data_IF_065904715789
#
_entry.id   IF_065904715789
#
_cell.length_a   1.000
_cell.length_b   1.000
_cell.length_c   1.000
_cell.angle_alpha   90.00
_cell.angle_beta   90.00
_cell.angle_gamma   90.00
#
_symmetry.space_group_name_H-M   'P 1'
#
loop_
_entity.id
_entity.type
_entity.pdbx_description
1 polymer ?
#
# COMPACT_ATOMS: atom_id res chain seq x y z
N UNK A 1 11.12 -55.86 0.25
CA UNK A 1 11.92 -54.71 0.47
C UNK A 1 11.01 -54.04 1.81
N UNK A 2 10.80 -54.11 2.79
CA UNK A 2 9.99 -53.44 3.65
C UNK A 2 10.71 -52.53 4.78
N UNK A 3 10.27 -51.07 4.88
CA UNK A 3 10.67 -50.39 5.45
C UNK A 3 9.05 -50.10 6.82
N UNK A 4 9.31 -50.82 7.85
CA UNK A 4 8.22 -50.23 9.14
C UNK A 4 8.04 -48.43 9.12
N UNK A 5 7.24 -47.79 9.72
CA UNK A 5 6.69 -46.83 10.48
C UNK A 5 6.59 -47.39 12.00
N UNK A 6 6.76 -46.97 13.36
CA UNK A 6 6.68 -46.70 14.54
C UNK A 6 5.18 -45.99 14.68
N UNK A 7 4.58 -46.99 15.93
CA UNK A 7 3.50 -46.31 16.32
C UNK A 7 3.84 -46.02 17.34
N UNK A 8 2.78 -44.41 17.54
CA UNK A 8 2.39 -44.46 19.20
C UNK A 8 1.44 -45.11 19.74
N UNK A 9 0.66 -45.56 20.79
CA UNK A 9 -0.44 -45.67 21.23
C UNK A 9 -0.18 -44.61 22.81
N UNK A 10 -1.29 -44.49 22.98
CA UNK A 10 -1.60 -43.85 24.25
C UNK A 10 -2.16 -43.90 26.03
N UNK A 11 -2.19 -42.65 26.39
CA UNK A 11 -3.14 -42.93 27.62
C UNK A 11 -3.93 -41.78 28.21
N UNK A 12 -5.37 -41.93 27.97
CA UNK A 12 -5.83 -40.37 28.78
C UNK A 12 -5.54 -40.61 30.11
N UNK A 13 -5.67 -39.72 31.16
CA UNK A 13 -6.13 -39.19 32.23
C UNK A 13 -6.72 -38.17 32.41
N UNK A 14 -8.19 -38.12 32.78
CA UNK A 14 -8.82 -36.65 32.86
C UNK A 14 -8.92 -36.49 34.96
N UNK A 15 -8.57 -34.86 35.33
CA UNK A 15 -8.95 -34.44 36.44
C UNK A 15 -9.10 -33.32 36.17
N UNK A 16 -10.87 -32.83 36.93
CA UNK A 16 -11.49 -32.02 37.35
C UNK A 16 -10.93 -30.58 37.30
N UNK A 17 -11.73 -30.09 37.15
CA UNK A 17 -12.06 -28.08 37.10
C UNK A 17 -12.58 -27.95 38.82
N UNK A 18 -12.11 -26.66 39.39
CA UNK A 18 -13.27 -26.16 40.22
C UNK A 18 -13.55 -24.63 40.04
N UNK A 19 -14.76 -24.29 39.56
CA UNK A 19 -15.39 -23.16 41.04
C UNK A 19 -14.88 -21.79 40.36
N UNK A 20 -16.08 -20.86 39.71
CA UNK A 20 -16.70 -19.73 39.76
C UNK A 20 -16.50 -19.00 41.28
N UNK A 21 -15.67 -17.73 41.48
CA UNK A 21 -15.92 -16.34 42.10
C UNK A 21 -16.36 -16.46 43.74
N UNK A 22 -16.00 -15.21 44.51
CA UNK A 22 -16.11 -13.36 43.80
C UNK A 22 -15.12 -12.48 44.42
N UNK A 23 -14.89 -11.58 44.01
CA UNK A 23 -13.69 -10.37 44.64
C UNK A 23 -14.27 -9.79 46.11
N UNK A 24 -13.75 -9.10 46.58
CA UNK A 24 -13.04 -7.88 46.34
C UNK A 24 -12.40 -8.03 47.39
N UNK A 25 -10.77 -7.39 47.00
CA UNK A 25 -9.46 -7.01 47.87
C UNK A 25 -8.87 -5.70 47.10
N UNK A 26 -9.04 -4.45 47.70
CA UNK A 26 -7.72 -3.23 47.54
C UNK A 26 -6.69 -3.57 47.49
N UNK A 27 -5.72 -3.29 46.24
CA UNK A 27 -4.33 -2.67 46.28
C UNK A 27 -4.31 -1.70 45.84
N UNK A 28 -3.87 -0.28 46.14
CA UNK A 28 -3.72 0.87 46.24
C UNK A 28 -2.74 0.69 44.40
N UNK A 29 -1.77 -0.24 43.91
CA UNK A 29 -0.85 -0.17 43.73
C UNK A 29 -1.28 0.07 41.90
N UNK A 30 -2.78 0.04 41.54
CA UNK A 30 -3.39 0.25 40.06
C UNK A 30 -3.76 1.42 39.57
N UNK A 31 -3.95 2.63 40.68
CA UNK A 31 -4.50 3.70 40.52
C UNK A 31 -3.62 4.31 40.08
N UNK A 32 -2.13 4.28 40.46
CA UNK A 32 -1.34 5.20 39.36
C UNK A 32 -0.79 5.52 38.34
N UNK A 33 -1.33 4.78 37.88
CA UNK A 33 -0.89 4.14 36.12
C UNK A 33 -1.93 5.06 34.97
N UNK A 34 -2.74 5.84 35.30
CA UNK A 34 -3.92 6.65 34.81
C UNK A 34 -3.77 8.29 34.25
N UNK A 35 -2.42 8.68 34.07
CA UNK A 35 -2.03 9.75 34.03
C UNK A 35 -1.41 10.10 32.84
N UNK A 36 -2.16 10.09 32.20
CA UNK A 36 -1.68 10.72 30.53
C UNK A 36 -1.00 12.12 30.45
N UNK A 37 0.29 12.23 29.97
CA UNK A 37 0.88 13.56 30.24
C UNK A 37 0.36 14.41 29.39
N UNK A 38 0.16 15.28 29.63
CA UNK A 38 -0.82 17.11 28.97
C UNK A 38 0.09 17.66 28.32
N UNK A 39 0.13 17.59 26.70
CA UNK A 39 0.82 18.28 25.74
C UNK A 39 2.08 17.24 25.78
N UNK A 40 2.59 17.10 24.21
CA UNK A 40 4.14 16.44 23.85
C UNK A 40 5.15 17.36 24.64
N UNK A 41 6.20 17.58 24.78
CA UNK A 41 7.38 17.41 25.12
C UNK A 41 8.34 18.85 23.97
N UNK A 42 7.42 18.71 23.27
CA UNK A 42 8.26 19.78 21.99
C UNK A 42 7.56 20.77 21.43
N UNK A 43 7.98 21.88 21.47
CA UNK A 43 7.43 22.70 20.77
C UNK A 43 7.73 22.77 19.43
N UNK A 44 6.14 22.97 18.18
CA UNK A 44 6.35 22.14 17.23
C UNK A 44 7.26 23.89 16.06
N UNK A 45 6.46 25.25 17.24
CA UNK A 45 6.77 26.17 15.96
C UNK A 45 8.10 26.21 15.33
N UNK A 46 9.31 25.18 15.28
CA UNK A 46 10.82 25.29 14.30
C UNK A 46 10.86 24.37 13.75
N UNK A 47 10.14 23.01 13.10
CA UNK A 47 10.81 22.31 12.28
C UNK A 47 10.52 22.88 10.70
N UNK A 48 11.42 22.95 10.04
CA UNK A 48 11.25 23.25 9.08
C UNK A 48 10.47 22.88 7.59
N UNK A 49 9.50 22.33 8.38
CA UNK A 49 8.31 21.60 7.16
C UNK A 49 6.70 22.43 8.03
N UNK A 50 6.92 23.53 7.91
CA UNK A 50 5.39 23.95 8.12
C UNK A 50 4.81 24.53 7.05
N UNK A 51 4.19 24.26 6.68
CA UNK A 51 2.68 24.45 5.82
C UNK A 51 1.95 25.31 6.18
N UNK A 52 1.99 27.35 6.29
CA UNK A 52 1.59 28.08 6.14
C UNK A 52 0.40 28.12 5.08
N UNK A 53 -0.48 27.54 5.40
CA UNK A 53 -2.15 28.12 4.42
C UNK A 53 -1.93 29.37 5.02
N UNK A 54 -2.15 30.53 3.65
CA UNK A 54 -2.32 32.16 3.86
C UNK A 54 -3.86 32.40 4.01
N UNK A 55 -3.90 32.73 5.52
CA UNK A 55 -5.60 32.73 5.66
C UNK A 55 -6.56 33.60 4.98
N UNK A 56 -6.09 33.72 3.78
CA UNK A 56 -6.62 35.41 2.94
C UNK A 56 -7.29 34.83 1.52
N UNK A 57 -7.59 33.70 1.68
CA UNK A 57 -8.47 33.54 -0.09
C UNK A 57 -9.76 33.01 0.65
N UNK A 58 -10.38 33.43 0.25
CA UNK A 58 -12.02 33.85 0.47
C UNK A 58 -12.24 33.87 -0.87
N UNK A 59 -11.98 32.72 -1.77
CA UNK A 59 -12.41 32.54 -2.71
C UNK A 59 -13.78 31.68 -2.94
N UNK A 60 -14.54 31.52 -2.82
CA UNK A 60 -16.43 30.76 -2.84
C UNK A 60 -15.63 28.81 -3.66
N UNK A 61 -15.14 28.21 -2.93
CA UNK A 61 -15.17 26.67 -3.66
C UNK A 61 -16.32 26.10 -3.72
N UNK A 62 -17.06 26.71 -4.91
CA UNK A 62 -18.42 25.96 -5.14
C UNK A 62 -17.99 24.89 -5.90
N UNK A 63 -17.78 23.52 -4.74
CA UNK A 63 -18.09 22.33 -5.38
C UNK A 63 -19.06 21.73 -6.02
N UNK A 64 -19.33 21.73 -7.56
CA UNK A 64 -20.41 21.24 -8.21
C UNK A 64 -20.26 19.67 -8.16
N UNK A 65 -21.61 19.38 -7.90
CA UNK A 65 -21.70 17.85 -7.81
C UNK A 65 -21.56 17.35 -9.47
N UNK A 66 -20.49 16.13 -9.94
CA UNK A 66 -19.95 15.52 -10.94
C UNK A 66 -20.83 15.19 -11.28
N UNK A 67 -21.73 15.44 -12.79
CA UNK A 67 -22.54 14.26 -13.20
C UNK A 67 -22.88 13.32 -13.38
N UNK A 68 -23.91 12.38 -13.30
CA UNK A 68 -24.98 10.86 -13.23
C UNK A 68 -23.47 10.25 -13.75
N UNK A 69 -22.70 9.21 -13.07
CA UNK A 69 -22.13 7.97 -14.25
C UNK A 69 -22.64 7.20 -15.21
N UNK A 70 -24.32 6.99 -15.00
CA UNK A 70 -24.91 6.22 -15.44
C UNK A 70 -24.70 6.27 -17.24
N UNK A 71 -23.97 7.14 -18.07
CA UNK A 71 -23.60 7.91 -19.02
C UNK A 71 -22.21 7.57 -19.75
N UNK A 72 -21.12 6.47 -19.02
CA UNK A 72 -20.17 6.52 -20.02
C UNK A 72 -20.69 5.26 -21.05
N UNK A 73 -19.82 5.62 -22.33
CA UNK A 73 -19.60 4.72 -23.40
C UNK A 73 -18.52 3.91 -23.09
N UNK A 74 -18.93 2.64 -23.10
CA UNK A 74 -17.30 1.59 -22.69
C UNK A 74 -16.15 2.15 -23.69
N UNK A 75 -15.52 3.09 -23.16
CA UNK A 75 -14.00 3.19 -23.72
C UNK A 75 -13.06 2.14 -23.61
N UNK A 76 -13.21 1.29 -24.39
CA UNK A 76 -11.47 0.93 -24.57
C UNK A 76 -10.51 1.71 -24.47
N UNK A 77 -9.48 1.48 -23.62
CA UNK A 77 -8.79 1.87 -22.97
C UNK A 77 -7.41 1.52 -23.90
N UNK A 78 -6.64 2.35 -24.71
CA UNK A 78 -5.51 1.82 -25.87
C UNK A 78 -4.48 2.40 -24.57
N UNK A 79 -3.46 1.04 -24.74
CA UNK A 79 -2.64 1.01 -24.20
C UNK A 79 -0.97 0.64 -25.22
N UNK A 80 -0.42 1.91 -25.03
CA UNK A 80 1.15 1.51 -26.38
C UNK A 80 1.67 0.81 -25.50
N UNK A 81 2.38 -0.12 -26.09
CA UNK A 81 3.75 -0.78 -25.64
C UNK A 81 4.70 0.20 -25.38
N UNK A 82 5.61 -0.85 -24.45
CA UNK A 82 7.09 -0.12 -24.08
C UNK A 82 7.83 0.61 -25.61
N UNK A 83 8.45 1.78 -25.41
CA UNK A 83 9.43 2.20 -26.85
C UNK A 83 10.32 1.64 -25.92
N UNK A 84 11.51 1.21 -27.16
CA UNK A 84 13.08 1.05 -26.95
C UNK A 84 13.59 2.55 -26.08
N UNK A 85 12.82 3.74 -26.22
CA UNK A 85 13.44 4.75 -25.82
C UNK A 85 13.16 5.22 -23.92
N UNK A 86 12.30 4.11 -23.54
CA UNK A 86 11.99 4.48 -22.22
C UNK A 86 12.97 3.40 -21.01
N UNK A 87 13.50 2.77 -22.03
CA UNK A 87 14.96 1.54 -21.30
C UNK A 87 15.83 2.24 -21.59
N UNK A 88 16.19 3.42 -22.18
CA UNK A 88 17.18 4.19 -22.18
C UNK A 88 17.76 5.19 -21.00
N UNK A 89 18.27 4.59 -20.15
CA UNK A 89 18.04 4.69 -18.38
C UNK A 89 19.67 5.60 -18.39
N UNK A 90 19.51 6.41 -17.66
CA UNK A 90 20.94 7.09 -17.19
C UNK A 90 21.37 6.58 -16.89
N UNK A 91 22.88 6.61 -16.63
CA UNK A 91 24.19 6.03 -15.82
C UNK A 91 24.84 7.41 -15.25
N UNK A 92 24.67 6.91 -13.58
CA UNK A 92 25.41 7.97 -13.28
C UNK A 92 26.27 6.85 -11.99
N UNK A 93 27.25 7.65 -11.95
CA UNK A 93 28.43 6.78 -10.69
C UNK A 93 27.69 5.32 -10.55
N UNK A 94 27.43 4.40 -11.55
CA UNK A 94 27.25 3.31 -11.83
C UNK A 94 26.06 2.77 -11.37
N UNK A 95 25.23 3.86 -10.95
CA UNK A 95 23.69 3.14 -10.79
C UNK A 95 22.59 4.25 -12.34
N UNK A 96 21.70 3.18 -12.28
CA UNK A 96 21.05 3.49 -13.54
C UNK A 96 19.56 4.29 -12.63
N UNK A 97 18.76 5.47 -13.75
CA UNK A 97 17.90 5.76 -13.57
C UNK A 97 16.87 6.21 -14.69
N UNK A 98 15.64 6.51 -14.61
CA UNK A 98 14.49 6.18 -15.70
C UNK A 98 14.83 7.59 -16.45
N UNK A 99 14.73 7.45 -17.30
CA UNK A 99 14.41 8.23 -18.72
C UNK A 99 13.63 9.24 -19.03
N UNK A 100 12.20 8.35 -18.69
CA UNK A 100 11.32 9.31 -18.64
C UNK A 100 11.05 10.58 -17.37
N UNK A 101 10.36 11.22 -18.08
CA UNK A 101 10.39 12.80 -16.67
C UNK A 101 11.99 12.75 -15.90
N UNK A 102 13.43 12.72 -16.63
CA UNK A 102 14.69 12.84 -16.08
C UNK A 102 14.85 13.91 -15.34
N UNK A 103 15.49 13.46 -14.07
CA UNK A 103 15.48 14.42 -12.73
C UNK A 103 14.09 14.90 -12.39
N UNK A 104 13.15 14.10 -11.89
CA UNK A 104 12.16 14.28 -11.62
C UNK A 104 11.94 13.34 -9.84
N UNK A 105 12.99 12.18 -10.39
CA UNK A 105 12.74 11.16 -9.07
C UNK A 105 14.64 10.99 -8.98
N UNK A 106 14.67 11.14 -7.64
CA UNK A 106 15.84 10.90 -7.81
C UNK A 106 16.99 9.83 -7.19
N UNK A 107 15.67 9.02 -6.98
CA UNK A 107 16.36 6.86 -6.86
C UNK A 107 16.43 6.66 -8.15
N UNK A 108 17.87 5.82 -7.91
CA UNK A 108 17.96 4.54 -8.78
C UNK A 108 17.25 3.79 -9.23
N UNK A 109 16.94 3.18 -10.60
CA UNK A 109 16.37 1.52 -10.44
C UNK A 109 16.84 0.69 -10.92
N UNK A 110 18.02 0.65 -10.12
CA UNK A 110 18.86 -0.69 -10.36
C UNK A 110 18.26 -1.93 -9.20
N UNK A 111 19.36 -2.97 -9.33
CA UNK A 111 18.81 -4.31 -8.78
C UNK A 111 18.55 -3.88 -7.83
N UNK A 112 19.66 -3.53 -6.62
CA UNK A 112 20.21 -2.85 -5.94
C UNK A 112 18.77 -1.42 -4.74
N UNK A 113 18.90 -0.79 -5.57
CA UNK A 113 17.32 -0.43 -5.15
C UNK A 113 15.65 -0.99 -5.57
N UNK A 114 16.07 -1.79 -6.43
CA UNK A 114 14.71 -2.88 -6.33
C UNK A 114 14.57 -3.69 -5.17
N UNK A 115 15.38 -4.08 -5.06
CA UNK A 115 16.33 -5.08 -3.78
C UNK A 115 15.59 -4.11 -1.91
N UNK A 116 16.42 -3.26 -2.23
CA UNK A 116 15.14 -2.13 -0.98
C UNK A 116 14.04 -2.09 -0.80
N UNK A 117 13.24 -1.62 -2.52
CA UNK A 117 11.52 -1.67 -1.80
C UNK A 117 11.29 -2.88 -1.65
N UNK A 118 11.55 -3.77 -2.16
CA UNK A 118 11.19 -5.03 -1.60
C UNK A 118 11.46 -5.05 -0.09
N UNK A 119 12.38 -4.87 0.58
CA UNK A 119 12.76 -4.93 2.07
C UNK A 119 11.73 -3.92 2.64
N UNK A 120 11.66 -2.67 1.80
CA UNK A 120 10.83 -1.96 2.49
C UNK A 120 9.31 -1.98 2.71
N UNK A 121 8.71 -2.82 1.52
CA UNK A 121 7.25 -3.21 1.70
C UNK A 121 7.23 -4.30 2.56
N UNK A 122 8.25 -5.30 2.39
CA UNK A 122 8.18 -6.81 3.80
C UNK A 122 8.29 -6.57 5.57
N UNK A 123 8.93 -4.80 5.60
CA UNK A 123 8.97 -4.07 6.92
C UNK A 123 7.65 -3.45 7.06
N UNK A 124 7.40 -3.27 6.00
CA UNK A 124 5.96 -1.83 6.62
C UNK A 124 4.88 -3.07 6.50
N UNK A 125 4.59 -4.29 5.73
CA UNK A 125 3.88 -4.85 6.00
C UNK A 125 3.78 -5.77 7.34
N UNK A 126 5.11 -5.44 7.84
CA UNK A 126 4.98 -6.14 9.02
C UNK A 126 4.42 -5.59 10.37
N UNK A 127 4.95 -4.56 10.48
CA UNK A 127 4.97 -2.91 10.86
C UNK A 127 3.43 -3.20 11.22
N UNK A 128 2.53 -3.57 10.04
CA UNK A 128 0.82 -3.47 10.15
C UNK A 128 0.45 -4.81 10.38
N UNK A 129 1.09 -5.99 10.59
CA UNK A 129 0.58 -7.37 11.09
C UNK A 129 0.40 -8.38 10.32
N UNK A 130 0.97 -8.01 8.72
CA UNK A 130 0.47 -8.63 7.63
C UNK A 130 -0.49 -8.34 7.01
N UNK A 131 -1.21 -6.92 7.14
CA UNK A 131 -2.04 -6.36 6.55
C UNK A 131 -1.62 -5.68 5.37
N UNK A 132 -2.23 -5.55 4.32
CA UNK A 132 -2.15 -4.99 3.35
C UNK A 132 -3.04 -3.49 3.07
N UNK A 133 -3.84 -3.53 3.68
CA UNK A 133 -4.79 -2.20 3.78
C UNK A 133 -5.53 -2.10 4.79
N UNK A 134 -5.83 -0.98 5.50
CA UNK A 134 -6.90 -0.91 6.65
C UNK A 134 -8.42 -0.53 6.09
N UNK A 135 -8.93 -0.24 4.94
CA UNK A 135 -10.00 -0.10 4.84
C UNK A 135 -11.19 -1.54 5.21
N UNK A 136 -12.04 -1.35 4.93
CA UNK A 136 -12.88 -2.32 5.58
C UNK A 136 -13.35 -3.18 4.48
N UNK A 137 -12.35 -3.65 3.27
CA UNK A 137 -12.44 -4.17 2.60
C UNK A 137 -12.89 -5.82 2.89
N UNK A 138 -13.75 -6.97 2.23
CA UNK A 138 -13.64 -8.60 2.33
C UNK A 138 -13.73 -8.91 0.98
N UNK A 139 -13.71 -10.14 1.04
CA UNK A 139 -13.93 -11.03 -0.19
C UNK A 139 -15.43 -10.71 -0.87
N UNK A 140 -16.46 -10.92 -0.16
CA UNK A 140 -17.75 -10.73 -0.31
C UNK A 140 -18.17 -8.95 -0.81
N UNK A 141 -17.29 -8.00 -0.13
CA UNK A 141 -17.37 -6.73 -0.80
C UNK A 141 -16.40 -5.86 -0.96
N UNK A 142 -15.19 -6.56 -1.97
CA UNK A 142 -14.24 -6.45 -2.26
C UNK A 142 -14.29 -4.82 -3.13
N UNK A 143 -13.22 -3.94 -3.10
CA UNK A 143 -12.95 -2.93 -4.37
C UNK A 143 -13.29 -3.18 -5.73
N UNK A 144 -13.46 -2.98 -6.11
CA UNK A 144 -13.95 -2.97 -7.74
C UNK A 144 -12.64 -2.38 -8.48
N UNK A 145 -12.16 -1.53 -8.76
CA UNK A 145 -11.24 -0.85 -9.20
C UNK A 145 -9.87 -0.41 -8.25
N UNK A 146 -8.82 -0.71 -8.04
CA UNK A 146 -7.80 -0.45 -7.13
C UNK A 146 -6.61 0.17 -7.59
N UNK A 147 -6.10 1.38 -7.35
CA UNK A 147 -4.83 2.03 -8.04
C UNK A 147 -3.86 1.81 -7.16
N UNK A 148 -2.66 1.57 -7.25
CA UNK A 148 -1.14 1.52 -6.49
C UNK A 148 -0.58 2.83 -7.18
N UNK A 149 -0.62 3.73 -6.82
CA UNK A 149 0.82 5.23 -7.15
C UNK A 149 1.89 4.83 -6.72
N UNK A 150 3.12 5.32 -7.73
CA UNK A 150 4.36 4.46 -7.27
C UNK A 150 4.61 3.27 -6.66
N UNK A 151 4.10 2.35 -7.59
CA UNK A 151 3.79 0.78 -7.25
C UNK A 151 5.26 0.39 -6.88
N UNK A 152 6.65 0.78 -7.48
CA UNK A 152 7.64 0.46 -7.68
C UNK A 152 8.03 -1.19 -7.95
N UNK A 153 8.21 -2.45 -7.51
CA UNK A 153 8.45 -3.59 -7.88
C UNK A 153 7.00 -4.17 -7.77
N UNK A 154 6.00 -3.28 -7.65
CA UNK A 154 4.83 -4.05 -7.86
C UNK A 154 4.34 -4.93 -7.05
N UNK A 155 5.29 -5.51 -5.71
CA UNK A 155 4.83 -6.28 -4.77
C UNK A 155 2.88 -5.99 -3.94
N UNK A 156 3.13 -5.02 -3.67
CA UNK A 156 1.62 -4.88 -2.87
C UNK A 156 0.50 -4.78 -4.40
N UNK A 157 1.01 -4.34 -5.22
CA UNK A 157 -0.58 -4.55 -6.54
C UNK A 157 -0.64 -5.81 -6.62
N UNK A 158 0.64 -6.67 -6.67
CA UNK A 158 0.75 -8.18 -6.71
C UNK A 158 -0.50 -8.89 -5.78
N UNK A 159 -0.08 -8.96 -4.99
CA UNK A 159 -0.44 -9.15 -3.35
C UNK A 159 -2.28 -8.79 -3.37
N UNK A 160 -2.51 -7.58 -3.66
CA UNK A 160 -4.08 -6.78 -3.76
C UNK A 160 -4.62 -7.92 -4.39
N UNK A 161 -4.10 -8.42 -5.65
CA UNK A 161 -4.76 -8.77 -6.73
C UNK A 161 -5.23 -10.24 -6.78
N UNK A 162 -3.85 -10.68 -6.01
CA UNK A 162 -4.13 -11.99 -5.47
C UNK A 162 -5.15 -12.55 -4.53
N UNK A 163 -5.30 -11.47 -3.18
CA UNK A 163 -6.60 -11.75 -2.15
C UNK A 163 -7.53 -11.22 -2.90
N UNK A 164 -7.93 -10.31 -3.62
CA UNK A 164 -9.37 -9.57 -4.84
C UNK A 164 -9.11 -10.11 -5.90
N UNK A 165 -9.20 -11.22 -6.26
CA UNK A 165 -9.15 -11.90 -7.69
C UNK A 165 -10.37 -11.26 -8.50
N UNK A 166 -11.51 -10.59 -8.29
CA UNK A 166 -12.33 -10.20 -8.50
C UNK A 166 -12.05 -8.43 -8.71
N UNK A 167 -11.41 -7.79 -8.35
CA UNK A 167 -10.78 -6.83 -9.00
C UNK A 167 -9.59 -6.34 -9.84
N UNK A 168 -9.93 -5.48 -10.46
CA UNK A 168 -8.74 -4.57 -11.37
C UNK A 168 -7.80 -3.98 -10.36
N UNK A 169 -6.61 -4.15 -10.82
CA UNK A 169 -5.50 -3.39 -9.69
C UNK A 169 -4.30 -3.15 -11.18
N UNK A 170 -4.64 -1.65 -10.89
CA UNK A 170 -3.57 -0.71 -11.50
C UNK A 170 -2.52 -0.39 -10.61
N UNK A 171 -1.39 -0.31 -11.14
CA UNK A 171 0.07 0.28 -10.56
C UNK A 171 0.97 1.19 -11.92
N UNK A 172 1.16 2.30 -11.17
CA UNK A 172 1.54 3.20 -12.02
C UNK A 172 3.22 3.35 -11.04
N UNK A 173 4.06 3.68 -11.99
CA UNK A 173 5.35 3.74 -11.74
C UNK A 173 6.19 4.64 -12.90
N UNK A 174 7.34 5.37 -12.83
CA UNK A 174 8.09 6.09 -13.75
C UNK A 174 9.29 5.23 -14.71
N UNK A 175 9.42 3.99 -13.93
CA UNK A 175 10.08 3.03 -14.11
C UNK A 175 9.34 2.08 -14.05
N UNK A 176 9.82 0.93 -15.82
CA UNK A 176 9.44 0.14 -16.22
C UNK A 176 9.41 -1.01 -15.53
N UNK A 177 10.00 -1.80 -14.19
CA UNK A 177 10.77 -2.46 -13.10
C UNK A 177 9.69 -3.91 -12.90
N UNK A 178 8.53 -3.73 -13.32
CA UNK A 178 7.61 -4.73 -12.67
C UNK A 178 7.93 -6.25 -13.53
N UNK A 179 7.08 -7.19 -12.81
CA UNK A 179 7.57 -8.17 -13.17
C UNK A 179 6.91 -8.96 -14.52
N UNK A 180 7.15 -9.41 -15.25
CA UNK A 180 6.55 -9.75 -16.66
C UNK A 180 5.16 -10.52 -16.19
N UNK A 181 5.11 -11.84 -15.51
CA UNK A 181 4.70 -12.67 -14.75
C UNK A 181 3.83 -12.31 -13.71
N UNK A 182 2.62 -12.14 -13.91
CA UNK A 182 1.53 -11.00 -12.99
C UNK A 182 0.46 -11.55 -12.88
N UNK A 183 -0.48 -11.56 -11.63
CA UNK A 183 -2.08 -11.86 -11.97
C UNK A 183 -3.19 -11.28 -13.04
N UNK A 184 -4.04 -12.25 -13.41
CA UNK A 184 -4.33 -11.59 -14.84
C UNK A 184 -5.36 -9.59 -14.51
N UNK A 185 -5.43 -9.54 -13.27
CA UNK A 185 -6.28 -8.68 -12.96
C UNK A 185 -5.53 -7.61 -12.89
N UNK A 186 -3.74 -7.47 -12.76
CA UNK A 186 -3.04 -6.69 -12.78
C UNK A 186 -2.42 -5.85 -14.11
N UNK A 187 -2.39 -4.73 -13.70
CA UNK A 187 -1.77 -3.92 -15.05
C UNK A 187 -0.92 -2.83 -14.57
N UNK A 188 0.03 -2.92 -15.18
CA UNK A 188 1.00 -1.55 -14.96
C UNK A 188 1.20 -1.05 -16.10
N UNK A 189 1.33 0.19 -15.64
CA UNK A 189 1.45 1.69 -16.45
C UNK A 189 2.65 2.48 -16.14
N UNK A 190 3.46 2.72 -17.10
CA UNK A 190 4.56 3.77 -17.01
C UNK A 190 3.82 5.64 -17.50
N UNK A 191 3.39 5.97 -15.71
CA UNK A 191 2.79 7.24 -15.50
C UNK A 191 3.38 8.30 -15.15
N UNK A 192 3.59 9.60 -14.99
CA UNK A 192 3.81 10.58 -13.59
C UNK A 192 3.04 10.85 -13.16
N UNK A 193 2.73 10.66 -12.01
CA UNK A 193 1.23 11.01 -11.74
C UNK A 193 1.78 12.38 -10.99
N UNK A 194 2.55 13.45 -11.47
CA UNK A 194 2.53 14.70 -10.94
C UNK A 194 1.99 15.38 -12.36
N UNK A 195 1.81 15.02 -13.27
CA UNK A 195 1.20 16.09 -14.63
C UNK A 195 -0.40 15.50 -14.05
N UNK A 196 -0.99 16.92 -14.86
CA UNK A 196 -2.58 17.20 -15.03
C UNK A 196 -3.13 16.49 -15.75
N UNK A 197 -2.33 15.43 -16.60
CA UNK A 197 -3.11 14.92 -17.50
C UNK A 197 -3.81 13.24 -17.29
N UNK A 198 -4.13 13.41 -16.21
CA UNK A 198 -4.67 11.83 -15.68
C UNK A 198 -5.73 11.20 -16.41
N UNK A 199 -5.39 10.29 -17.15
CA UNK A 199 -5.73 9.78 -18.58
C UNK A 199 -6.95 8.71 -18.05
N UNK A 200 -6.95 7.98 -16.62
CA UNK A 200 -8.02 7.25 -16.09
C UNK A 200 -9.31 8.01 -16.29
N UNK A 201 -10.36 7.21 -17.54
CA UNK A 201 -11.74 8.30 -16.87
C UNK A 201 -12.67 7.69 -16.02
N UNK A 202 -12.62 6.35 -15.21
CA UNK A 202 -13.26 6.28 -14.29
C UNK A 202 -13.16 6.49 -12.36
N UNK A 203 -13.76 6.10 -11.88
CA UNK A 203 -12.95 6.46 -10.52
C UNK A 203 -12.39 4.79 -9.90
N UNK A 204 -11.80 5.24 -9.11
CA UNK A 204 -11.16 4.07 -8.20
C UNK A 204 -11.54 3.98 -6.76
N UNK A 205 -12.19 2.88 -6.40
CA UNK A 205 -12.84 2.79 -5.40
C UNK A 205 -11.94 2.49 -4.11
N UNK A 206 -10.31 1.99 -4.77
CA UNK A 206 -9.07 2.43 -3.17
C UNK A 206 -7.97 2.74 -4.55
N UNK A 207 -7.67 3.64 -3.33
CA UNK A 207 -5.76 4.35 -3.74
C UNK A 207 -4.77 3.75 -2.44
N UNK A 208 -3.85 3.26 -2.90
CA UNK A 208 -2.57 3.27 -2.30
C UNK A 208 -1.83 4.21 -2.88
N UNK A 209 -0.35 4.46 -2.40
CA UNK A 209 0.64 5.25 -2.61
C UNK A 209 1.37 4.81 -1.60
N UNK A 210 2.56 4.21 -2.48
CA UNK A 210 3.98 3.55 -1.47
C UNK A 210 4.82 5.02 -1.07
N UNK A 211 5.25 4.89 -0.02
CA UNK A 211 6.51 6.30 0.22
C UNK A 211 7.64 6.07 -0.32
N UNK A 212 8.25 6.46 -1.09
CA UNK A 212 9.29 6.89 -1.88
C UNK A 212 10.25 8.28 -1.00
#
# INVERSE_FOLDING_TARGET
MSFQQPGWEGSEDALEAPGRNPNPGTSESVQKALQLPSAPPFDLNNFPFTFEQPHDASSSLHIEPDSDPSKSPSYEWDSESITSSVTAYREENGRTYHAYSDGSYHFPNDPLELERLDWQYICIKRLFNGKNYFAPWSEEQPPKRILDLATGTGMWAIEMAEEFESSMVVGTDLSPVQPEFVPPNVHFYIHDARVDDWWWPDPFDYIHGMYD
#
